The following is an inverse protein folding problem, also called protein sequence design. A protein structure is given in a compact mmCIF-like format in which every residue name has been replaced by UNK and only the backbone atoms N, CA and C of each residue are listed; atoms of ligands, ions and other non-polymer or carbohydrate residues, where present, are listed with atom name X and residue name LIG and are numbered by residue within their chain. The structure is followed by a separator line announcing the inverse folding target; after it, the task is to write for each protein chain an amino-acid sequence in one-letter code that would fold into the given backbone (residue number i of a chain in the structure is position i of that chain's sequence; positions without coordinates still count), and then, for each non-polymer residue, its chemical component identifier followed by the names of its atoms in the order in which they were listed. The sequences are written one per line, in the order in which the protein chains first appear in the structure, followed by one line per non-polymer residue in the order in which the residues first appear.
data_IF_560048220336
#
_entry.id   IF_560048220336
#
_cell.length_a   1.000
_cell.length_b   1.000
_cell.length_c   1.000
_cell.angle_alpha   90.00
_cell.angle_beta   90.00
_cell.angle_gamma   90.00
#
_symmetry.space_group_name_H-M   'P 1'
#
loop_
_entity.id
_entity.type
_entity.pdbx_description
1 polymer ?
#
# COMPACT_ATOMS: atom_id res chain seq x y z
N UNK A 1 26.49 0.22 26.27
CA UNK A 1 27.30 -0.68 24.65
C UNK A 1 28.12 -2.04 25.95
N UNK A 2 28.55 -2.16 26.86
CA UNK A 2 29.01 -2.99 27.64
C UNK A 2 28.21 -4.32 27.96
N UNK A 3 26.70 -4.02 28.02
CA UNK A 3 25.76 -5.04 28.09
C UNK A 3 25.39 -5.54 26.52
N UNK A 4 25.67 -4.56 25.91
CA UNK A 4 25.67 -5.51 24.47
C UNK A 4 27.04 -6.49 23.67
N UNK A 5 27.97 -5.82 24.25
CA UNK A 5 29.56 -6.57 24.14
C UNK A 5 29.52 -8.08 24.82
N UNK A 6 28.86 -8.31 26.18
CA UNK A 6 28.43 -9.38 26.77
C UNK A 6 27.89 -10.40 25.90
N UNK A 7 27.15 -9.56 24.75
CA UNK A 7 26.50 -11.20 24.12
C UNK A 7 27.01 -10.98 23.02
N UNK A 8 27.14 -10.08 21.81
CA UNK A 8 27.42 -9.97 21.20
C UNK A 8 29.17 -9.97 20.74
N UNK A 9 30.31 -10.36 21.21
CA UNK A 9 31.41 -10.27 21.20
C UNK A 9 31.95 -10.07 19.79
N UNK A 10 31.75 -11.39 18.82
CA UNK A 10 32.15 -11.27 17.19
C UNK A 10 31.60 -9.78 16.63
N UNK A 11 30.11 -9.69 16.85
CA UNK A 11 29.98 -8.60 16.39
C UNK A 11 30.87 -7.31 16.71
N UNK A 12 31.10 -7.26 17.92
CA UNK A 12 32.21 -6.44 18.46
C UNK A 12 33.49 -6.26 17.52
N UNK A 13 33.92 -7.01 17.54
CA UNK A 13 35.29 -7.86 17.03
C UNK A 13 35.00 -7.65 15.43
N UNK A 14 33.98 -7.68 14.96
CA UNK A 14 33.52 -7.58 13.36
C UNK A 14 33.42 -6.08 12.98
N UNK A 15 32.80 -4.94 13.87
CA UNK A 15 32.73 -3.83 14.00
C UNK A 15 33.66 -2.80 14.39
N UNK A 16 34.46 -3.11 15.19
CA UNK A 16 35.67 -1.85 15.35
C UNK A 16 37.19 -2.94 15.68
N UNK A 17 38.14 -1.97 15.50
CA UNK A 17 39.65 -2.76 15.76
C UNK A 17 39.80 -1.48 17.12
N UNK A 18 40.66 -2.12 17.34
CA UNK A 18 41.85 -1.31 18.35
C UNK A 18 42.76 -0.18 17.87
N UNK A 19 42.92 0.98 18.16
CA UNK A 19 43.40 2.28 17.15
C UNK A 19 44.45 2.15 18.51
N UNK A 20 44.34 2.23 19.80
CA UNK A 20 45.16 2.55 20.88
C UNK A 20 44.66 1.80 21.50
N UNK A 21 44.90 2.01 23.37
CA UNK A 21 44.95 1.09 24.26
C UNK A 21 43.48 2.27 24.86
N UNK A 22 42.21 1.25 24.99
CA UNK A 22 41.03 2.08 25.35
C UNK A 22 40.06 3.03 24.01
N UNK A 23 41.02 2.79 23.12
CA UNK A 23 40.39 3.41 21.59
C UNK A 23 40.22 2.80 20.75
N UNK A 24 39.21 2.93 19.83
CA UNK A 24 38.87 1.96 19.20
C UNK A 24 38.38 2.73 17.45
N UNK A 25 38.59 2.15 16.82
CA UNK A 25 38.35 2.60 15.20
C UNK A 25 37.26 1.89 14.21
N UNK A 26 36.09 2.29 13.65
CA UNK A 26 35.00 2.01 13.13
C UNK A 26 35.78 1.29 11.59
N UNK A 27 35.41 -0.44 11.47
CA UNK A 27 35.75 -1.20 10.64
C UNK A 27 34.57 -0.91 9.55
N UNK A 28 33.76 -0.46 9.74
CA UNK A 28 32.36 -0.29 8.56
C UNK A 28 32.15 0.82 8.05
N UNK A 29 31.41 1.25 6.90
CA UNK A 29 30.81 2.83 6.74
C UNK A 29 29.75 2.92 7.29
N UNK A 30 29.06 4.22 8.02
CA UNK A 30 27.97 4.45 8.48
C UNK A 30 26.82 3.80 8.35
N UNK A 31 27.04 3.77 6.70
CA UNK A 31 25.41 2.91 5.89
C UNK A 31 25.57 1.50 6.46
N UNK A 32 26.24 0.76 6.14
CA UNK A 32 26.47 -0.39 6.55
C UNK A 32 26.15 -1.28 7.62
N UNK A 33 26.03 -0.38 8.81
CA UNK A 33 26.48 -1.08 10.05
C UNK A 33 25.00 -1.53 10.47
N UNK A 34 24.17 -1.51 9.97
CA UNK A 34 22.73 -2.18 10.48
C UNK A 34 23.07 -3.51 9.99
N UNK A 35 23.10 -3.39 8.25
CA UNK A 35 22.93 -4.78 7.89
C UNK A 35 24.37 -5.67 8.62
N UNK A 36 25.39 -5.09 8.88
CA UNK A 36 26.34 -5.57 9.66
C UNK A 36 26.11 -6.49 10.30
N UNK A 37 25.25 -5.82 11.69
CA UNK A 37 24.19 -6.03 13.23
C UNK A 37 23.54 -7.04 12.45
N UNK A 38 22.78 -7.72 11.31
CA UNK A 38 21.76 -8.16 11.21
C UNK A 38 22.71 -9.47 10.63
N UNK A 39 23.42 -9.57 9.82
CA UNK A 39 24.16 -10.86 8.81
C UNK A 39 25.29 -11.41 10.12
N UNK A 40 25.47 -10.46 11.35
CA UNK A 40 26.28 -11.29 12.47
C UNK A 40 25.08 -12.71 13.26
N UNK A 41 26.06 -13.62 13.18
CA UNK A 41 25.81 -14.86 13.45
C UNK A 41 24.98 -14.68 14.85
N UNK A 42 26.11 -13.93 15.78
CA UNK A 42 25.38 -14.31 17.64
C UNK A 42 24.25 -13.25 17.68
N UNK A 43 24.15 -12.05 16.21
CA UNK A 43 22.72 -11.42 16.13
C UNK A 43 21.38 -12.56 16.24
N UNK A 44 21.81 -13.15 14.81
CA UNK A 44 21.00 -14.16 14.53
C UNK A 44 20.48 -15.41 15.85
N UNK A 45 21.55 -15.83 16.21
CA UNK A 45 21.08 -16.45 17.49
C UNK A 45 20.94 -16.17 18.60
N UNK A 46 20.84 -14.76 18.83
CA UNK A 46 19.88 -13.92 19.91
C UNK A 46 18.58 -13.88 19.42
N UNK A 47 18.21 -13.74 18.14
CA UNK A 47 16.90 -13.66 17.75
C UNK A 47 15.74 -15.15 17.95
N UNK A 48 16.73 -16.03 17.49
CA UNK A 48 16.15 -17.82 17.78
C UNK A 48 15.74 -17.71 19.49
N UNK A 49 17.04 -17.17 20.58
CA UNK A 49 16.46 -17.49 21.62
C UNK A 49 15.30 -16.72 21.97
N UNK A 50 14.78 -16.01 21.41
CA UNK A 50 13.85 -15.09 21.97
C UNK A 50 12.18 -15.66 20.85
N UNK A 51 12.72 -16.23 19.63
CA UNK A 51 11.87 -17.25 19.47
C UNK A 51 11.08 -18.71 19.61
N UNK A 52 12.19 -19.06 20.28
CA UNK A 52 12.13 -20.12 21.22
C UNK A 52 11.32 -19.86 22.58
N UNK A 53 11.83 -18.52 23.34
CA UNK A 53 11.40 -18.10 24.72
C UNK A 53 9.50 -18.09 24.37
N UNK A 54 9.11 -17.34 22.89
CA UNK A 54 7.91 -17.13 22.42
C UNK A 54 7.43 -18.29 22.18
N UNK A 55 8.22 -19.07 21.47
CA UNK A 55 7.31 -20.75 21.41
C UNK A 55 7.27 -21.11 22.79
N UNK A 56 7.84 -21.25 23.55
CA UNK A 56 7.68 -21.72 24.88
C UNK A 56 6.32 -21.48 25.31
N UNK A 57 6.36 -20.17 25.32
CA UNK A 57 5.19 -19.88 26.14
C UNK A 57 3.54 -19.52 24.96
N UNK A 58 3.90 -19.62 23.76
CA UNK A 58 2.90 -20.32 23.29
C UNK A 58 2.50 -21.32 22.98
N UNK A 59 3.22 -22.35 23.60
CA UNK A 59 2.73 -23.49 23.78
C UNK A 59 1.81 -24.04 25.37
N UNK A 60 2.15 -23.01 26.29
CA UNK A 60 1.64 -22.51 27.84
C UNK A 60 0.69 -21.87 27.41
N UNK A 61 0.46 -21.19 26.58
CA UNK A 61 -0.99 -20.37 25.80
C UNK A 61 -2.02 -21.07 25.51
N UNK A 62 -2.00 -22.06 24.75
CA UNK A 62 -2.45 -22.39 23.76
C UNK A 62 -3.26 -23.28 24.35
N UNK A 63 -2.71 -24.09 25.76
CA UNK A 63 -3.53 -25.37 26.71
C UNK A 63 -4.83 -24.53 26.71
N UNK A 64 -5.04 -23.40 27.28
CA UNK A 64 -5.73 -22.64 27.89
C UNK A 64 -6.59 -21.54 26.62
N UNK A 65 -5.81 -21.02 25.92
CA UNK A 65 -6.65 -20.20 24.73
C UNK A 65 -7.11 -20.92 23.70
N UNK A 66 -7.22 -22.19 23.54
CA UNK A 66 -7.67 -23.07 22.99
C UNK A 66 -8.87 -23.99 23.67
N UNK A 67 -8.86 -24.11 24.86
CA UNK A 67 -10.23 -24.63 26.00
C UNK A 67 -10.94 -23.24 26.47
N UNK A 68 -11.67 -21.97 25.90
CA UNK A 68 -12.18 -21.35 26.52
C UNK A 68 -13.36 -21.77 27.37
N UNK A 69 -14.02 -21.52 28.28
CA UNK A 69 -15.08 -22.36 29.04
C UNK A 69 -15.83 -21.05 29.66
N UNK A 70 -17.01 -21.13 29.72
CA UNK A 70 -17.93 -20.76 30.63
C UNK A 70 -17.16 -20.45 31.93
N UNK A 71 -16.59 -21.21 32.78
CA UNK A 71 -16.03 -21.55 34.38
C UNK A 71 -14.86 -20.61 34.56
N UNK A 72 -14.51 -20.19 33.36
CA UNK A 72 -13.05 -19.69 33.46
C UNK A 72 -13.21 -17.98 33.45
N UNK A 73 -12.90 -17.43 34.54
CA UNK A 73 -12.06 -15.97 34.61
C UNK A 73 -11.01 -15.75 34.07
N UNK A 74 -11.28 -13.91 33.06
CA UNK A 74 -10.55 -13.25 32.40
C UNK A 74 -9.58 -12.86 32.78
N UNK A 75 -9.95 -12.40 34.19
CA UNK A 75 -9.21 -11.85 35.28
C UNK A 75 -7.83 -12.89 35.74
N UNK A 76 -8.23 -14.00 36.03
CA UNK A 76 -7.13 -15.23 36.45
C UNK A 76 -6.44 -16.05 34.91
N UNK A 77 -6.92 -15.63 34.04
CA UNK A 77 -6.38 -16.21 32.66
C UNK A 77 -5.43 -15.17 32.51
N UNK A 78 -5.26 -13.85 32.24
CA UNK A 78 -4.57 -13.09 31.99
C UNK A 78 -3.42 -12.89 32.77
N UNK A 79 -3.59 -13.22 34.23
CA UNK A 79 -2.42 -13.86 35.07
C UNK A 79 -1.78 -14.68 35.00
N UNK A 80 -2.02 -15.50 34.78
CA UNK A 80 -1.14 -17.08 34.31
C UNK A 80 -0.90 -16.70 33.11
N UNK A 81 -1.11 -15.62 31.63
CA UNK A 81 -0.60 -15.97 30.59
C UNK A 81 0.75 -14.66 31.20
N UNK A 82 0.77 -13.57 31.80
CA UNK A 82 1.78 -12.54 32.24
C UNK A 82 2.74 -13.41 32.89
N UNK A 83 2.28 -14.01 34.49
CA UNK A 83 3.02 -14.78 35.06
C UNK A 83 4.14 -15.70 33.87
N UNK A 84 3.67 -16.62 33.02
CA UNK A 84 3.99 -17.49 32.03
C UNK A 84 5.27 -16.80 31.27
N UNK A 85 4.94 -15.65 30.46
CA UNK A 85 5.58 -14.58 29.39
C UNK A 85 6.73 -13.82 30.40
N UNK A 86 6.48 -13.98 31.42
CA UNK A 86 7.69 -13.36 32.04
C UNK A 86 8.95 -14.09 32.92
N UNK A 87 8.28 -15.13 33.07
CA UNK A 87 9.49 -16.71 33.49
C UNK A 87 10.13 -17.27 31.96
N UNK A 88 9.05 -17.02 30.80
CA UNK A 88 10.37 -17.65 29.25
C UNK A 88 11.20 -16.57 29.23
N UNK A 89 10.75 -14.85 29.54
CA UNK A 89 11.77 -13.91 28.91
C UNK A 89 13.12 -13.90 30.42
N UNK A 90 13.12 -14.13 31.43
CA UNK A 90 13.72 -13.94 32.54
C UNK A 90 15.19 -14.20 32.26
N UNK A 91 15.99 -15.08 31.26
CA UNK A 91 17.13 -15.27 31.43
C UNK A 91 17.38 -14.42 30.01
N UNK A 92 17.00 -14.10 29.65
CA UNK A 92 17.11 -12.83 28.15
C UNK A 92 17.49 -11.34 28.78
N UNK A 93 19.11 -11.78 28.16
CA UNK A 93 19.65 -10.16 28.85
C UNK A 93 19.65 -9.00 27.90
N UNK A 94 19.38 -8.84 26.86
CA UNK A 94 18.69 -7.25 26.13
C UNK A 94 17.33 -7.20 25.63
N UNK A 95 16.64 -8.03 25.78
CA UNK A 95 15.08 -7.92 26.00
C UNK A 95 14.62 -8.06 27.21
N UNK A 96 13.93 -6.56 28.07
CA UNK A 96 13.39 -6.67 29.29
C UNK A 96 11.91 -7.31 29.31
N UNK A 97 12.09 -8.33 30.06
CA UNK A 97 10.75 -9.51 30.62
C UNK A 97 9.62 -8.27 30.61
N UNK A 98 9.61 -6.85 31.48
CA UNK A 98 8.67 -6.09 31.34
C UNK A 98 8.02 -5.50 30.16
N UNK A 99 9.25 -4.91 29.29
CA UNK A 99 8.90 -4.49 27.90
C UNK A 99 7.55 -6.01 26.66
N UNK A 100 8.01 -7.20 27.19
CA UNK A 100 7.31 -8.10 26.80
C UNK A 100 6.14 -8.32 27.46
N UNK A 101 5.77 -7.94 28.79
CA UNK A 101 4.58 -7.97 29.27
C UNK A 101 4.05 -6.78 29.19
N UNK A 102 4.58 -5.73 29.02
CA UNK A 102 3.86 -4.53 28.55
C UNK A 102 3.16 -4.91 26.95
N UNK A 103 3.64 -4.94 26.11
CA UNK A 103 3.03 -5.74 24.77
C UNK A 103 1.87 -6.58 25.33
N UNK A 104 1.96 -7.67 26.21
CA UNK A 104 0.91 -8.66 26.22
C UNK A 104 -0.13 -7.90 26.57
N UNK A 105 0.16 -7.19 27.91
CA UNK A 105 -0.46 -6.30 28.46
C UNK A 105 -1.78 -5.44 27.68
N UNK A 106 -1.13 -4.48 26.78
CA UNK A 106 -1.72 -3.22 25.74
C UNK A 106 -2.72 -4.00 25.03
N UNK A 107 -2.29 -5.03 24.01
CA UNK A 107 -2.91 -6.52 23.60
C UNK A 107 -4.46 -6.77 24.43
N UNK A 108 -4.00 -7.20 25.38
CA UNK A 108 -5.32 -7.69 26.09
C UNK A 108 -6.12 -6.82 26.43
N UNK A 109 -6.21 -5.72 26.98
CA UNK A 109 -6.76 -4.48 27.45
C UNK A 109 -7.15 -3.26 25.90
N UNK A 110 -6.50 -3.41 24.72
CA UNK A 110 -7.37 -3.80 23.72
C UNK A 110 -8.20 -4.20 22.57
N UNK A 111 -7.93 -5.80 22.79
CA UNK A 111 -8.63 -6.64 21.84
C UNK A 111 -8.67 -7.77 22.55
N UNK A 112 -7.80 -8.56 23.48
CA UNK A 112 -7.91 -9.72 23.13
C UNK A 112 -8.41 -10.52 24.64
N UNK A 113 -8.63 -9.42 25.59
CA UNK A 113 -9.61 -9.63 26.75
C UNK A 113 -10.92 -9.22 26.07
N UNK A 114 -11.73 -8.51 25.15
CA UNK A 114 -12.91 -8.63 24.80
C UNK A 114 -12.89 -9.87 23.43
N UNK A 115 -12.68 -10.51 23.38
CA UNK A 115 -12.60 -11.55 21.83
C UNK A 115 -12.29 -12.68 23.35
N UNK A 116 -12.07 -12.62 24.18
CA UNK A 116 -12.08 -13.96 24.97
C UNK A 116 -13.45 -14.22 25.73
N UNK A 117 -13.57 -12.43 26.55
CA UNK A 117 -14.90 -12.56 26.96
C UNK A 117 -15.92 -13.17 26.09
N UNK A 118 -16.09 -12.67 24.60
CA UNK A 118 -17.31 -13.15 23.67
C UNK A 118 -17.31 -14.58 23.33
N UNK A 119 -16.28 -15.35 23.59
CA UNK A 119 -16.04 -16.67 23.28
C UNK A 119 -16.37 -17.29 23.97
N UNK A 120 -15.73 -17.06 25.77
CA UNK A 120 -16.56 -17.20 26.95
C UNK A 120 -17.98 -17.07 27.11
N UNK A 121 -18.68 -15.82 26.41
CA UNK A 121 -20.01 -15.79 26.81
C UNK A 121 -20.97 -16.57 25.84
N UNK A 122 -20.64 -16.28 24.87
CA UNK A 122 -21.30 -17.43 23.40
C UNK A 122 -21.33 -19.10 23.88
N UNK A 123 -23.06 -18.96 23.76
CA UNK A 123 -23.55 -20.62 23.72
C UNK A 123 -22.58 -21.15 22.38
N UNK A 124 -22.34 -20.52 21.34
CA UNK A 124 -21.50 -21.78 20.33
C UNK A 124 -19.72 -21.65 20.30
N UNK A 125 -19.06 -20.68 21.70
CA UNK A 125 -17.75 -20.80 22.02
C UNK A 125 -17.40 -19.98 20.71
N UNK A 126 -16.43 -20.83 20.47
CA UNK A 126 -15.35 -20.70 18.99
C UNK A 126 -16.26 -19.86 17.82
N UNK A 127 -17.72 -20.71 17.91
CA UNK A 127 -18.58 -20.56 16.88
C UNK A 127 -18.71 -19.29 16.59
N UNK A 128 -18.48 -18.57 17.61
CA UNK A 128 -18.76 -16.96 17.54
C UNK A 128 -18.21 -16.25 16.46
N UNK A 129 -16.98 -16.87 15.76
CA UNK A 129 -16.07 -16.38 14.90
C UNK A 129 -16.56 -16.53 13.69
N UNK A 130 -17.45 -16.98 13.52
CA UNK A 130 -18.41 -16.89 12.08
C UNK A 130 -19.54 -15.67 12.61
N UNK A 131 -19.59 -14.70 12.88
CA UNK A 131 -20.37 -13.79 13.31
C UNK A 131 -19.77 -12.38 12.76
N UNK A 132 -21.07 -11.80 12.03
CA UNK A 132 -20.57 -10.33 11.51
C UNK A 132 -21.11 -9.40 11.72
N UNK A 133 -20.83 -8.36 11.95
CA UNK A 133 -21.88 -7.18 12.23
C UNK A 133 -21.40 -5.86 11.00
N UNK A 134 -22.94 -5.10 10.89
CA UNK A 134 -22.40 -4.23 9.82
C UNK A 134 -22.34 -2.62 9.99
N UNK A 135 -21.17 -2.32 9.99
CA UNK A 135 -20.91 -0.83 9.83
C UNK A 135 -21.80 0.38 9.53
N UNK A 136 -22.02 0.92 10.09
CA UNK A 136 -23.63 1.69 10.21
C UNK A 136 -23.11 3.73 10.08
N UNK A 137 -23.32 4.14 9.07
CA UNK A 137 -23.28 5.78 9.41
C UNK A 137 -24.41 5.89 8.99
N UNK A 138 -23.90 7.35 9.65
CA UNK A 138 -25.32 8.60 9.55
C UNK A 138 -25.25 9.09 8.00
N UNK A 139 -26.73 9.57 8.02
CA UNK A 139 -26.93 9.76 6.69
C UNK A 139 -27.57 11.26 6.89
N UNK A 140 -27.32 12.25 5.81
CA UNK A 140 -27.85 13.67 5.84
C UNK A 140 -29.29 13.68 5.99
N UNK A 141 -30.21 12.66 6.17
CA UNK A 141 -31.69 12.38 5.93
C UNK A 141 -32.17 12.38 7.14
N UNK A 142 -33.20 12.86 7.62
CA UNK A 142 -33.40 12.65 8.82
C UNK A 142 -34.54 11.59 8.32
N UNK A 143 -34.95 10.51 9.61
CA UNK A 143 -36.18 9.74 9.63
C UNK A 143 -37.02 10.39 10.14
N UNK A 144 -38.40 9.96 10.82
CA UNK A 144 -39.61 10.57 10.92
C UNK A 144 -39.84 11.12 12.04
N UNK A 145 -38.55 10.82 13.10
CA UNK A 145 -38.86 10.95 14.25
C UNK A 145 -37.52 12.16 14.18
N UNK A 146 -36.99 13.06 13.48
CA UNK A 146 -35.95 14.09 13.46
C UNK A 146 -34.13 13.33 13.63
N UNK A 147 -34.17 12.46 14.01
CA UNK A 147 -32.69 11.67 14.08
C UNK A 147 -32.36 11.23 12.45
N UNK A 148 -31.17 11.32 12.32
CA UNK A 148 -30.29 11.09 11.33
C UNK A 148 -30.47 9.40 11.51
N UNK A 149 -30.70 9.66 9.76
CA UNK A 149 -31.32 7.83 8.95
C UNK A 149 -29.82 7.23 8.97
N UNK A 150 -29.72 5.93 9.13
CA UNK A 150 -28.54 4.97 9.58
C UNK A 150 -28.44 4.47 8.50
N UNK A 151 -27.47 4.40 7.64
CA UNK A 151 -27.28 3.68 6.66
C UNK A 151 -25.96 2.32 6.54
N UNK A 152 -25.96 1.54 6.16
CA UNK A 152 -25.04 -0.11 6.31
C UNK A 152 -23.92 0.54 5.33
N UNK A 153 -22.81 0.79 5.54
CA UNK A 153 -21.34 1.68 4.86
C UNK A 153 -20.26 0.31 4.45
N UNK A 154 -20.66 -1.00 5.45
CA UNK A 154 -19.67 -2.29 5.37
C UNK A 154 -20.17 -2.77 6.03
N UNK A 155 -19.33 -4.27 6.60
CA UNK A 155 -19.63 -4.92 7.85
C UNK A 155 -18.16 -5.75 7.86
N UNK A 156 -17.89 -5.91 8.93
CA UNK A 156 -16.50 -6.74 9.93
C UNK A 156 -16.79 -7.69 10.65
N UNK A 157 -16.04 -8.48 10.87
CA UNK A 157 -15.91 -10.04 11.65
C UNK A 157 -15.96 -9.51 12.98
N UNK A 158 -16.31 -10.10 13.85
CA UNK A 158 -16.99 -10.00 15.19
C UNK A 158 -15.72 -10.11 15.99
N UNK A 159 -14.95 -11.31 16.01
CA UNK A 159 -13.66 -11.68 16.48
C UNK A 159 -12.50 -11.38 15.27
N UNK A 160 -12.88 -12.45 14.13
CA UNK A 160 -11.81 -12.41 13.29
C UNK A 160 -11.88 -11.40 12.28
N UNK A 161 -11.32 -10.45 11.82
CA UNK A 161 -11.09 -9.10 10.96
C UNK A 161 -11.30 -10.23 9.43
N UNK A 162 -12.03 -9.10 9.08
CA UNK A 162 -11.52 -8.99 7.27
C UNK A 162 -10.74 -9.37 6.43
N UNK A 163 -10.11 -8.54 7.30
CA UNK A 163 -8.85 -8.17 6.27
C UNK A 163 -7.83 -9.60 6.36
N UNK A 164 -8.45 -10.33 7.86
CA UNK A 164 -7.23 -12.01 7.93
C UNK A 164 -7.70 -12.90 7.26
N UNK A 165 -9.41 -13.12 6.73
CA UNK A 165 -9.52 -13.59 6.34
C UNK A 165 -9.37 -14.08 4.56
N UNK A 166 -9.49 -12.70 4.21
CA UNK A 166 -8.88 -12.01 2.72
C UNK A 166 -7.78 -12.76 2.50
N UNK A 167 -6.70 -12.06 3.40
CA UNK A 167 -5.24 -12.56 3.09
C UNK A 167 -5.37 -14.26 3.55
N UNK A 168 -5.49 -14.72 4.18
CA UNK A 168 -5.43 -16.40 4.36
C UNK A 168 -6.64 -17.44 3.18
N UNK A 169 -7.30 -16.60 3.24
CA UNK A 169 -8.19 -17.95 2.07
C UNK A 169 -8.59 -17.27 0.59
N UNK A 170 -8.00 -16.31 0.54
CA UNK A 170 -8.62 -15.13 -0.86
C UNK A 170 -6.88 -14.78 -0.89
N UNK A 171 -5.57 -14.68 -1.11
CA UNK A 171 -4.56 -14.35 -1.41
C UNK A 171 -4.44 -14.51 -2.62
N UNK A 172 -4.88 -14.93 -3.65
CA UNK A 172 -4.63 -15.32 -5.02
C UNK A 172 -5.45 -13.82 -6.31
N UNK A 173 -6.54 -14.19 -5.57
CA UNK A 173 -8.05 -12.67 -6.01
C UNK A 173 -7.18 -11.38 -5.06
N UNK A 174 -7.02 -11.24 -3.58
CA UNK A 174 -6.08 -9.86 -2.99
C UNK A 174 -4.57 -9.83 -4.43
N UNK A 175 -3.90 -10.89 -4.12
CA UNK A 175 -3.05 -10.32 -5.07
C UNK A 175 -2.96 -10.02 -6.95
N UNK A 176 -4.05 -10.16 -6.95
CA UNK A 176 -4.40 -10.03 -8.48
C UNK A 176 -4.68 -8.48 -8.50
N UNK A 177 -5.42 -8.27 -7.29
CA UNK A 177 -6.33 -6.54 -7.22
C UNK A 177 -4.95 -6.16 -7.29
N UNK A 178 -4.12 -6.25 -5.95
CA UNK A 178 -2.85 -5.53 -5.73
C UNK A 178 -2.15 -5.11 -7.08
N UNK A 179 -1.69 -6.30 -8.00
CA UNK A 179 -1.14 -6.50 -9.09
C UNK A 179 -1.97 -5.34 -10.17
N UNK A 180 -3.16 -5.64 -10.25
CA UNK A 180 -3.80 -4.69 -10.79
C UNK A 180 -3.95 -3.14 -10.44
N UNK A 181 -3.84 -2.50 -9.08
CA UNK A 181 -3.62 -1.38 -8.08
C UNK A 181 -2.17 -0.40 -8.82
N UNK A 182 -1.44 -1.46 -8.73
CA UNK A 182 0.43 -1.39 -9.44
C UNK A 182 0.04 -0.40 -10.78
N UNK A 183 -0.73 -1.55 -11.14
CA UNK A 183 -0.57 -1.54 -12.90
C UNK A 183 -1.37 0.18 -13.45
N UNK A 184 -2.23 0.06 -12.37
CA UNK A 184 -2.87 2.31 -12.44
C UNK A 184 -2.53 2.48 -12.04
N UNK A 185 -1.48 2.65 -10.68
CA UNK A 185 -0.47 3.49 -10.46
C UNK A 185 0.64 4.24 -11.57
N UNK A 186 1.18 2.87 -12.29
CA UNK A 186 2.30 3.32 -13.23
C UNK A 186 1.30 3.89 -14.66
N UNK A 187 0.54 3.42 -15.18
CA UNK A 187 -0.67 3.87 -16.20
C UNK A 187 -0.78 5.37 -16.00
N UNK A 188 -1.32 5.95 -14.29
CA UNK A 188 -1.44 6.99 -13.95
C UNK A 188 -0.36 7.98 -13.75
N UNK A 189 0.92 7.73 -13.73
CA UNK A 189 2.23 8.21 -14.01
C UNK A 189 2.59 8.37 -15.09
N UNK A 190 2.28 7.72 -16.22
CA UNK A 190 2.95 7.49 -17.50
C UNK A 190 1.89 8.95 -17.66
N UNK A 191 0.74 8.81 -17.52
CA UNK A 191 -0.23 10.20 -17.90
C UNK A 191 -0.12 11.62 -17.56
N UNK A 192 0.80 11.57 -16.40
CA UNK A 192 1.11 12.49 -15.44
C UNK A 192 2.56 12.88 -16.09
N UNK A 193 2.98 12.37 -16.66
CA UNK A 193 4.11 12.62 -17.36
C UNK A 193 3.75 13.26 -18.67
N UNK A 194 3.01 13.12 -19.57
CA UNK A 194 2.27 13.45 -20.71
C UNK A 194 1.74 15.13 -20.47
N UNK A 195 0.84 15.14 -19.55
CA UNK A 195 0.34 16.30 -18.90
C UNK A 195 1.47 17.17 -19.43
N UNK A 196 2.63 16.72 -18.12
CA UNK A 196 3.61 17.56 -17.91
C UNK A 196 4.42 18.26 -19.27
N UNK A 197 4.59 16.87 -19.58
CA UNK A 197 5.38 17.43 -21.43
C UNK A 197 4.65 17.90 -22.62
N UNK A 198 3.31 17.88 -22.00
CA UNK A 198 1.91 18.79 -22.88
C UNK A 198 2.58 20.24 -23.37
N UNK A 199 2.79 20.75 -24.56
CA UNK A 199 2.57 22.18 -24.62
C UNK A 199 1.65 23.03 -24.38
N UNK A 200 1.61 24.06 -23.38
CA UNK A 200 0.66 24.67 -22.82
C UNK A 200 -0.82 25.46 -24.35
N UNK A 201 -0.13 25.39 -25.27
CA UNK A 201 -1.12 25.69 -26.22
C UNK A 201 -1.64 24.32 -27.19
N UNK A 202 -1.46 23.08 -26.57
CA UNK A 202 -1.84 21.97 -27.17
C UNK A 202 -2.96 22.15 -27.72
N UNK A 203 -3.67 21.20 -28.81
CA UNK A 203 -5.07 20.47 -28.26
C UNK A 203 -5.51 19.40 -26.96
N UNK A 204 -3.98 18.84 -26.58
CA UNK A 204 -4.34 18.24 -25.37
C UNK A 204 -4.51 18.77 -24.08
N UNK A 205 -3.36 19.96 -23.69
CA UNK A 205 -4.18 21.17 -22.68
C UNK A 205 -5.15 21.25 -22.49
N UNK A 206 -6.32 21.49 -23.54
CA UNK A 206 -7.16 21.93 -23.52
C UNK A 206 -8.52 21.08 -22.79
N UNK A 207 -7.99 19.70 -22.70
CA UNK A 207 -8.85 18.82 -21.83
C UNK A 207 -8.10 18.32 -20.69
N UNK A 208 -7.13 19.12 -20.06
CA UNK A 208 -6.66 18.85 -18.86
C UNK A 208 -7.39 19.89 -17.70
N UNK A 209 -8.35 19.58 -16.74
CA UNK A 209 -8.78 19.75 -15.77
C UNK A 209 -8.37 19.44 -14.24
N UNK A 210 -7.78 20.55 -13.60
CA UNK A 210 -6.74 20.34 -12.44
C UNK A 210 -5.43 19.29 -12.53
N UNK A 211 -4.83 18.75 -13.37
CA UNK A 211 -3.78 18.20 -13.45
C UNK A 211 -4.51 16.57 -13.98
N UNK A 212 -6.17 16.51 -14.11
CA UNK A 212 -6.32 15.43 -14.15
C UNK A 212 -6.84 15.04 -15.89
N UNK A 213 -7.28 14.19 -16.35
CA UNK A 213 -7.92 14.45 -17.94
C UNK A 213 -8.80 12.89 -17.96
N UNK A 214 -9.55 12.79 -18.52
CA UNK A 214 -10.67 11.96 -18.47
C UNK A 214 -11.00 11.08 -20.14
N UNK A 215 -10.67 9.79 -20.02
CA UNK A 215 -11.08 9.32 -21.28
C UNK A 215 -11.72 9.88 -22.57
N UNK A 216 -12.75 10.34 -21.67
CA UNK A 216 -14.27 10.70 -22.46
C UNK A 216 -14.21 12.45 -23.00
N UNK A 217 -12.91 13.18 -22.76
CA UNK A 217 -13.13 14.58 -22.75
C UNK A 217 -12.19 14.15 -23.90
N UNK A 218 -11.15 13.64 -23.74
CA UNK A 218 -10.05 13.47 -25.03
C UNK A 218 -10.65 12.86 -26.47
N UNK A 219 -11.49 11.75 -26.40
CA UNK A 219 -12.21 11.01 -27.13
C UNK A 219 -12.68 12.27 -27.42
N UNK A 220 -13.62 13.89 -26.94
CA UNK A 220 -14.19 14.24 -27.53
C UNK A 220 -13.69 15.47 -28.24
N UNK A 221 -12.60 16.02 -27.81
CA UNK A 221 -11.47 16.49 -28.75
C UNK A 221 -11.08 15.93 -30.17
N UNK A 222 -10.89 14.67 -30.07
CA UNK A 222 -10.28 13.95 -30.95
C UNK A 222 -11.13 13.58 -32.09
N UNK A 223 -12.59 13.85 -31.75
CA UNK A 223 -13.73 13.89 -32.43
C UNK A 223 -14.19 15.16 -32.92
N UNK A 224 -13.31 16.23 -32.38
CA UNK A 224 -13.88 17.47 -32.86
C UNK A 224 -12.70 17.98 -33.97
N UNK A 225 -11.43 17.97 -34.11
CA UNK A 225 -10.27 17.57 -34.50
C UNK A 225 -10.67 17.08 -35.63
N UNK A 226 -11.12 15.59 -36.09
CA UNK A 226 -11.43 15.04 -37.09
C UNK A 226 -13.12 15.00 -37.73
N UNK A 227 -13.65 16.37 -36.87
CA UNK A 227 -14.87 16.83 -37.64
C UNK A 227 -14.60 17.67 -38.89
N UNK A 228 -13.50 18.42 -38.88
CA UNK A 228 -12.73 19.33 -39.69
C UNK A 228 -12.66 18.61 -41.00
N UNK A 229 -12.59 17.37 -41.18
CA UNK A 229 -11.55 16.62 -42.40
C UNK A 229 -13.14 16.28 -43.04
N UNK A 230 -12.76 17.01 -44.46
CA UNK A 230 -13.63 16.35 -45.58
C UNK A 230 -13.02 15.27 -46.30
N UNK A 231 -13.82 14.37 -46.71
CA UNK A 231 -13.51 13.49 -47.26
C UNK A 231 -15.42 13.29 -48.19
N UNK A 232 -15.20 12.85 -49.65
CA UNK A 232 -16.09 12.51 -50.43
C UNK A 232 -17.33 11.66 -49.69
N UNK A 233 -16.85 10.94 -48.80
CA UNK A 233 -17.42 9.48 -48.06
C UNK A 233 -18.20 10.27 -46.62
N UNK A 234 -17.17 11.28 -46.12
CA UNK A 234 -17.93 12.04 -44.97
C UNK A 234 -18.41 13.21 -45.11
N UNK A 235 -18.37 14.06 -46.30
CA UNK A 235 -18.99 14.94 -46.69
C UNK A 235 -20.77 14.55 -47.13
N UNK A 236 -20.97 13.41 -47.76
CA UNK A 236 -21.88 12.55 -48.18
C UNK A 236 -23.07 12.04 -47.10
N UNK A 237 -22.33 11.37 -45.72
CA UNK A 237 -22.64 11.16 -44.89
C UNK A 237 -23.61 12.08 -43.80
N UNK A 238 -22.35 13.40 -43.78
CA UNK A 238 -23.00 14.80 -43.30
C UNK A 238 -24.29 14.99 -43.95
N UNK A 239 -24.19 15.50 -44.97
CA UNK A 239 -25.95 15.48 -45.93
C UNK A 239 -26.82 14.34 -45.88
N UNK A 240 -26.46 13.28 -46.03
CA UNK A 240 -27.34 12.10 -45.83
C UNK A 240 -28.14 12.48 -43.86
N UNK A 241 -27.48 12.34 -43.13
CA UNK A 241 -27.54 12.67 -41.79
C UNK A 241 -28.55 13.68 -41.91
N UNK A 242 -28.52 14.80 -42.61
CA UNK A 242 -28.91 15.72 -42.54
C UNK A 242 -30.34 15.90 -42.70
N UNK A 243 -30.68 15.01 -43.94
CA UNK A 243 -31.68 14.77 -44.28
C UNK A 243 -32.85 13.97 -43.79
N UNK A 244 -32.30 12.93 -42.53
CA UNK A 244 -33.20 12.40 -42.24
C UNK A 244 -34.16 12.31 -41.11
N UNK A 245 -35.42 11.97 -40.20
CA UNK A 245 -35.65 10.96 -40.71
C UNK A 245 -36.19 11.04 -42.45
N UNK A 246 -35.91 10.02 -43.25
CA UNK A 246 -36.89 9.99 -44.60
C UNK A 246 -37.61 8.42 -44.73
N UNK A 247 -38.75 8.66 -45.79
CA UNK A 247 -38.97 7.20 -46.05
C UNK A 247 -38.04 6.02 -46.34
N UNK A 248 -38.40 5.07 -46.56
CA UNK A 248 -37.58 4.50 -46.85
C UNK A 248 -37.14 4.13 -48.33
N UNK A 249 -38.12 4.53 -48.81
CA UNK A 249 -38.19 4.76 -50.82
C UNK A 249 -36.83 5.77 -50.89
N UNK A 250 -37.19 6.92 -50.62
CA UNK A 250 -36.33 8.16 -50.69
C UNK A 250 -35.02 7.78 -49.88
N UNK A 251 -34.66 7.38 -49.23
CA UNK A 251 -33.21 7.10 -49.07
C UNK A 251 -32.46 5.71 -49.37
N UNK A 252 -32.78 4.90 -49.57
CA UNK A 252 -32.64 4.22 -51.14
C UNK A 252 -32.17 4.94 -52.75
N UNK A 253 -33.37 5.55 -52.41
CA UNK A 253 -32.59 5.98 -54.19
C UNK A 253 -31.73 7.21 -54.18
N UNK A 254 -31.28 8.12 -52.89
CA UNK A 254 -30.51 8.85 -52.67
C UNK A 254 -29.28 7.73 -52.47
N UNK A 255 -29.32 6.97 -51.60
CA UNK A 255 -28.18 6.53 -51.70
C UNK A 255 -27.42 5.44 -52.98
N UNK A 256 -28.04 4.72 -53.74
CA UNK A 256 -28.20 4.10 -54.89
C UNK A 256 -27.71 5.37 -56.10
N UNK A 257 -27.77 6.56 -55.91
CA UNK A 257 -27.06 7.90 -56.67
C UNK A 257 -25.70 8.04 -55.78
N UNK A 258 -25.43 7.83 -54.73
CA UNK A 258 -24.28 8.16 -53.86
C UNK A 258 -23.40 6.96 -53.37
N UNK A 259 -23.51 5.97 -54.42
CA UNK A 259 -23.15 4.28 -53.55
C UNK A 259 -21.84 4.26 -52.54
N UNK A 260 -21.05 5.45 -52.33
CA UNK A 260 -20.19 5.14 -51.55
C UNK A 260 -20.71 5.09 -49.68
N UNK A 261 -22.26 5.93 -50.08
CA UNK A 261 -23.10 6.07 -48.65
C UNK A 261 -23.37 4.69 -48.23
N UNK A 262 -23.56 3.35 -48.87
CA UNK A 262 -23.78 2.29 -48.50
C UNK A 262 -23.17 1.70 -47.56
N UNK A 263 -22.27 2.82 -46.80
CA UNK A 263 -21.65 1.86 -45.70
C UNK A 263 -22.94 2.46 -44.45
N UNK A 264 -23.81 3.31 -44.46
CA UNK A 264 -24.58 3.75 -43.64
C UNK A 264 -25.82 2.96 -43.00
N UNK A 265 -25.77 1.68 -44.43
CA UNK A 265 -26.84 0.63 -44.02
C UNK A 265 -26.76 -0.18 -42.44
N UNK A 266 -27.58 -0.73 -42.47
CA UNK A 266 -27.86 -1.76 -40.98
C UNK A 266 -27.57 -3.26 -41.26
N UNK A 267 -27.32 -4.11 -40.99
CA UNK A 267 -27.30 -5.67 -41.14
C UNK A 267 -28.99 -5.63 -41.73
N UNK A 268 -29.79 -5.12 -41.11
CA UNK A 268 -31.35 -5.05 -41.09
C UNK A 268 -31.57 -4.49 -42.75
N UNK A 269 -30.60 -3.84 -43.69
CA UNK A 269 -30.98 -3.44 -44.82
C UNK A 269 -31.82 -1.80 -44.36
N UNK A 270 -31.63 -1.63 -43.12
CA UNK A 270 -32.08 0.18 -43.16
C UNK A 270 -31.02 1.20 -42.24
N UNK A 271 -31.87 2.26 -42.81
CA UNK A 271 -30.94 3.21 -42.50
C UNK A 271 -31.69 4.21 -41.23
N UNK A 272 -30.62 5.05 -40.41
CA UNK A 272 -31.03 5.53 -39.04
C UNK A 272 -30.34 6.26 -39.02
N UNK A 273 -30.50 7.53 -37.91
CA UNK A 273 -29.57 8.49 -37.63
C UNK A 273 -28.44 7.83 -37.18
N UNK A 274 -28.81 6.70 -36.06
CA UNK A 274 -27.44 6.03 -35.46
C UNK A 274 -26.93 5.51 -36.50
N UNK A 275 -27.27 4.88 -37.35
CA UNK A 275 -26.33 3.97 -38.45
C UNK A 275 -25.50 5.03 -39.01
N UNK A 276 -26.09 6.24 -39.40
CA UNK A 276 -25.57 6.98 -40.21
C UNK A 276 -24.38 7.51 -39.17
N UNK A 277 -24.73 7.76 -37.84
CA UNK A 277 -23.65 8.65 -37.01
C UNK A 277 -22.28 7.43 -36.82
N UNK A 278 -22.78 6.38 -36.81
CA UNK A 278 -22.04 5.06 -36.88
C UNK A 278 -21.30 5.06 -37.96
N UNK A 279 -21.54 5.25 -39.11
CA UNK A 279 -20.85 5.12 -40.46
C UNK A 279 -19.98 6.22 -40.44
N UNK A 280 -20.27 7.45 -40.13
CA UNK A 280 -19.62 8.50 -39.68
C UNK A 280 -18.49 8.64 -38.87
N UNK A 281 -18.59 8.30 -37.96
CA UNK A 281 -17.57 8.22 -37.07
C UNK A 281 -16.50 6.76 -37.50
N UNK A 282 -16.64 5.83 -38.24
CA UNK A 282 -15.87 4.64 -38.79
C UNK A 282 -15.33 5.55 -39.77
N UNK A 283 -15.75 5.84 -40.68
CA UNK A 283 -14.96 7.11 -41.99
C UNK A 283 -14.03 8.33 -40.83
N UNK A 284 -14.67 8.99 -40.16
CA UNK A 284 -13.40 10.16 -39.49
C UNK A 284 -12.78 9.08 -38.95
N UNK A 285 -12.58 8.06 -38.27
CA UNK A 285 -11.30 7.18 -37.48
C UNK A 285 -10.56 6.91 -38.60
N UNK A 286 -10.68 6.96 -40.25
CA UNK A 286 -9.99 6.14 -40.80
C UNK A 286 -9.35 6.93 -42.17
N UNK A 287 -10.33 8.53 -42.05
CA UNK A 287 -9.55 9.55 -42.73
C UNK A 287 -8.43 10.17 -42.38
N UNK A 288 -7.41 10.86 -42.85
CA UNK A 288 -6.09 11.46 -42.71
C UNK A 288 -6.48 12.28 -41.39
N UNK A 289 -5.69 12.20 -40.44
CA UNK A 289 -6.13 13.79 -39.81
C UNK A 289 -5.12 14.18 -40.12
N UNK A 290 -5.33 15.77 -40.30
CA UNK A 290 -5.20 17.22 -40.76
C UNK A 290 -3.54 17.32 -40.25
N UNK A 291 -2.93 17.75 -41.53
CA UNK A 291 -1.33 18.02 -40.98
C UNK A 291 -1.11 18.54 -39.42
N UNK A 292 -1.81 19.92 -39.43
CA UNK A 292 -1.81 20.87 -38.88
C UNK A 292 -2.49 20.14 -37.22
N UNK A 293 -3.36 19.39 -37.20
CA UNK A 293 -3.21 18.72 -35.91
C UNK A 293 -2.30 17.29 -35.38
N UNK A 294 -1.41 16.53 -36.71
CA UNK A 294 -1.05 15.37 -36.54
C UNK A 294 -0.26 15.21 -34.84
N UNK A 295 0.53 16.20 -34.40
CA UNK A 295 1.31 16.32 -33.43
C UNK A 295 0.04 16.01 -32.11
N UNK A 296 -0.61 16.92 -32.23
CA UNK A 296 -1.78 17.36 -31.65
C UNK A 296 -2.28 15.84 -30.88
N UNK A 297 -2.84 14.97 -32.19
CA UNK A 297 -3.93 14.20 -32.23
C UNK A 297 -2.93 12.84 -31.98
N UNK A 298 -1.92 12.88 -32.18
CA UNK A 298 -1.29 11.64 -31.88
C UNK A 298 -0.43 12.22 -30.45
N UNK A 299 -0.54 13.13 -29.30
CA UNK A 299 -0.36 12.82 -28.34
C UNK A 299 -1.95 12.83 -27.16
N UNK A 300 -3.14 12.54 -27.75
CA UNK A 300 -4.02 12.91 -27.37
C UNK A 300 -4.38 11.30 -27.24
N UNK A 301 -4.25 10.77 -29.04
CA UNK A 301 -4.34 8.83 -28.58
C UNK A 301 -3.65 8.62 -27.81
N UNK A 302 -2.11 8.80 -27.62
CA UNK A 302 -1.68 8.35 -26.44
C UNK A 302 -1.96 8.31 -24.91
N UNK A 303 -2.52 9.57 -24.63
CA UNK A 303 -3.30 9.69 -23.50
C UNK A 303 -4.96 9.59 -23.16
N UNK A 304 -5.36 9.51 -24.44
CA UNK A 304 -6.57 8.52 -24.41
C UNK A 304 -6.67 6.85 -24.04
N UNK A 305 -5.39 6.19 -24.76
CA UNK A 305 -5.16 4.60 -24.29
C UNK A 305 -5.18 4.69 -22.84
N UNK A 306 -4.22 5.47 -22.21
CA UNK A 306 -3.76 5.14 -21.09
C UNK A 306 -4.87 6.11 -20.08
N UNK A 307 -5.40 7.07 -20.16
CA UNK A 307 -6.79 6.86 -19.52
C UNK A 307 -8.00 5.97 -19.36
N UNK A 308 -8.26 5.75 -20.61
CA UNK A 308 -8.80 4.65 -21.19
C UNK A 308 -8.98 3.30 -20.24
N UNK A 309 -7.52 3.16 -20.44
CA UNK A 309 -6.77 1.94 -19.42
C UNK A 309 -7.17 1.61 -18.08
N UNK A 310 -6.70 3.41 -17.53
CA UNK A 310 -6.70 3.57 -16.00
C UNK A 310 -8.28 3.10 -15.87
N UNK A 311 -9.30 4.33 -16.10
CA UNK A 311 -10.59 3.87 -16.17
C UNK A 311 -10.69 2.57 -15.94
N UNK A 312 -10.64 2.03 -16.54
CA UNK A 312 -11.29 0.24 -17.13
C UNK A 312 -10.79 -0.13 -15.73
N UNK A 313 -9.35 0.07 -15.44
CA UNK A 313 -8.74 -1.34 -14.59
C UNK A 313 -9.06 -0.64 -13.01
N UNK A 314 -9.47 0.66 -13.19
CA UNK A 314 -9.73 0.85 -11.80
C UNK A 314 -11.82 0.32 -11.49
N UNK A 315 -12.40 0.68 -12.44
CA UNK A 315 -13.19 -0.31 -12.44
C UNK A 315 -13.48 -1.45 -11.86
N UNK A 316 -12.68 -2.37 -12.58
CA UNK A 316 -12.57 -3.82 -12.21
C UNK A 316 -11.52 -4.20 -10.89
N UNK A 317 -10.74 -3.17 -10.87
CA UNK A 317 -10.66 -3.14 -8.37
C UNK A 317 -11.67 -3.53 -8.27
N UNK A 318 -12.99 -2.45 -8.19
CA UNK A 318 -13.92 -1.80 -7.74
C UNK A 318 -15.39 -3.46 -7.98
N UNK A 319 -15.26 -3.79 -8.75
CA UNK A 319 -15.61 -4.86 -8.78
C UNK A 319 -15.54 -6.36 -8.28
N UNK A 320 -13.70 -6.18 -8.66
CA UNK A 320 -13.27 -7.83 -7.51
C UNK A 320 -13.85 -7.20 -5.87
N UNK A 321 -13.12 -6.42 -5.46
CA UNK A 321 -13.54 -5.50 -4.49
C UNK A 321 -14.69 -6.10 -3.98
N UNK A 322 -15.69 -5.56 -4.93
CA UNK A 322 -17.18 -5.93 -4.16
C UNK A 322 -16.97 -7.40 -4.20
N UNK A 323 -16.84 -8.36 -5.42
CA UNK A 323 -16.30 -10.31 -5.28
C UNK A 323 -15.63 -10.67 -4.25
N UNK A 324 -15.08 -9.93 -3.64
CA UNK A 324 -14.30 -10.51 -2.85
C UNK A 324 -15.09 -10.55 -1.69
N UNK A 325 -15.12 -9.09 -1.21
CA UNK A 325 -16.31 -8.55 0.18
C UNK A 325 -17.28 -9.82 0.18
N UNK A 326 -17.98 -9.78 -0.83
CA UNK A 326 -19.21 -11.38 -0.99
C UNK A 326 -18.34 -12.46 -0.52
N UNK A 327 -17.63 -12.64 -0.87
CA UNK A 327 -17.20 -14.22 -0.58
C UNK A 327 -16.36 -14.06 0.40
N UNK A 328 -15.71 -13.01 1.31
CA UNK A 328 -15.32 -13.35 2.68
C UNK A 328 -16.52 -13.19 3.17
N UNK A 329 -17.79 -12.79 2.89
CA UNK A 329 -19.25 -12.79 4.04
C UNK A 329 -19.53 -14.17 3.80
N UNK A 330 -19.44 -14.80 2.83
CA UNK A 330 -20.02 -16.07 2.65
C UNK A 330 -18.98 -17.09 3.77
N UNK A 331 -17.91 -16.99 3.49
CA UNK A 331 -17.10 -17.83 4.15
C UNK A 331 -16.92 -17.85 5.63
N UNK A 332 -17.25 -16.75 6.01
CA UNK A 332 -17.06 -16.37 7.52
C UNK A 332 -18.15 -17.77 7.64
N UNK A 333 -19.54 -17.57 7.71
CA UNK A 333 -20.42 -18.67 7.90
C UNK A 333 -20.39 -20.19 7.47
N UNK A 334 -19.21 -20.45 6.88
CA UNK A 334 -18.12 -21.94 6.65
C UNK A 334 -17.29 -22.01 7.01
N UNK A 335 -16.43 -21.30 8.16
CA UNK A 335 -15.57 -21.47 8.70
C UNK A 335 -15.61 -22.99 9.67
N UNK A 336 -14.68 -23.70 9.18
CA UNK A 336 -14.54 -24.54 10.74
C UNK A 336 -13.96 -24.39 11.87
N UNK A 337 -13.85 -25.69 12.34
CA UNK A 337 -13.34 -25.10 13.82
C UNK A 337 -11.64 -24.87 14.28
N UNK A 338 -11.31 -25.71 12.69
CA UNK A 338 -9.63 -25.71 12.88
C UNK A 338 -9.38 -24.25 12.33
N UNK A 339 -9.91 -23.63 11.18
CA UNK A 339 -9.99 -22.55 10.51
C UNK A 339 -10.00 -21.43 11.35
N UNK A 340 -10.89 -21.54 12.25
CA UNK A 340 -11.13 -20.61 13.71
C UNK A 340 -9.85 -20.09 14.19
N UNK A 341 -9.52 -21.46 14.57
CA UNK A 341 -8.25 -21.22 16.11
C UNK A 341 -7.05 -21.38 14.63
N UNK A 342 -7.09 -21.09 13.31
CA UNK A 342 -5.44 -20.88 12.83
C UNK A 342 -6.03 -19.19 12.78
N UNK A 343 -6.88 -18.88 12.03
CA UNK A 343 -6.92 -17.39 12.20
C UNK A 343 -7.51 -16.09 13.28
N UNK A 344 -7.79 -16.88 14.21
CA UNK A 344 -8.02 -16.27 15.65
C UNK A 344 -6.77 -16.05 16.13
N UNK A 345 -6.13 -17.06 17.03
CA UNK A 345 -5.37 -17.84 17.81
C UNK A 345 -4.22 -17.59 17.43
N UNK A 346 -3.78 -18.10 16.22
CA UNK A 346 -2.33 -17.91 15.68
C UNK A 346 -2.50 -16.56 14.89
N UNK A 347 -2.88 -16.58 14.10
CA UNK A 347 -3.07 -15.30 13.32
C UNK A 347 -3.19 -14.00 12.95
N UNK A 348 -4.40 -13.59 14.31
CA UNK A 348 -4.72 -12.47 15.25
C UNK A 348 -3.90 -12.77 16.51
N UNK A 349 -4.49 -13.37 17.62
CA UNK A 349 -3.63 -13.02 18.59
C UNK A 349 -2.04 -13.26 18.84
N UNK A 350 -2.00 -14.29 18.66
CA UNK A 350 -0.02 -14.52 18.60
C UNK A 350 0.74 -14.21 17.43
N UNK A 351 0.57 -13.70 16.28
CA UNK A 351 0.87 -12.94 15.50
C UNK A 351 1.01 -11.12 16.14
N UNK A 352 0.45 -10.81 16.77
CA UNK A 352 -0.16 -9.36 17.03
C UNK A 352 1.10 -9.17 18.23
N UNK A 353 1.20 -10.24 19.21
CA UNK A 353 2.17 -10.50 20.26
C UNK A 353 3.43 -10.90 19.56
N UNK A 354 3.89 -11.18 18.71
CA UNK A 354 4.96 -11.95 18.16
C UNK A 354 5.64 -10.63 17.27
N UNK A 355 4.44 -9.90 16.86
CA UNK A 355 5.03 -9.05 16.02
C UNK A 355 5.52 -7.91 17.12
N UNK A 356 4.71 -7.36 18.25
CA UNK A 356 5.63 -6.64 19.33
C UNK A 356 6.67 -6.90 19.64
N UNK A 357 7.10 -8.20 20.14
CA UNK A 357 8.46 -8.76 20.15
C UNK A 357 9.68 -8.51 19.72
N UNK A 358 8.77 -8.96 17.88
CA UNK A 358 10.13 -8.99 17.27
C UNK A 358 10.28 -7.15 17.13
N UNK A 359 9.47 -6.64 17.25
CA UNK A 359 9.33 -5.06 17.45
C UNK A 359 10.79 -4.64 18.67
N UNK A 360 10.64 -4.99 19.70
CA UNK A 360 11.56 -4.74 20.69
C UNK A 360 12.96 -5.67 20.29
N UNK A 361 13.17 -6.73 19.37
CA UNK A 361 14.22 -7.18 18.87
C UNK A 361 14.62 -6.39 17.89
N UNK A 362 13.74 -5.68 17.15
CA UNK A 362 14.58 -4.78 16.31
C UNK A 362 15.04 -3.35 16.45
N UNK A 363 14.27 -3.04 17.82
CA UNK A 363 14.66 -1.96 18.88
C UNK A 363 15.83 -1.85 19.68
N UNK A 364 16.83 -3.16 19.34
CA UNK A 364 17.83 -3.48 20.17
C UNK A 364 18.87 -2.92 18.86
N UNK A 365 18.43 -3.59 17.60
CA UNK A 365 19.64 -3.44 16.99
C UNK A 365 19.42 -1.64 16.56
N UNK A 366 18.78 -0.96 16.41
CA UNK A 366 18.35 0.26 16.30
C UNK A 366 19.29 1.42 17.35
N UNK A 367 18.93 0.65 18.79
CA UNK A 367 19.75 1.61 19.59
C UNK A 367 21.09 0.93 19.39
N UNK A 368 21.76 0.26 18.76
CA UNK A 368 22.77 -0.48 18.75
C UNK A 368 23.77 0.57 18.11
N UNK A 369 23.04 0.22 16.71
CA UNK A 369 23.08 1.06 15.48
C UNK A 369 23.33 2.86 15.44
N UNK A 370 22.33 2.91 16.06
CA UNK A 370 22.43 4.75 16.31
C UNK A 370 23.80 4.94 18.16
N UNK A 371 23.90 4.12 18.74
CA UNK A 371 24.77 4.48 19.55
C UNK A 371 26.31 4.54 18.38
N UNK A 372 26.59 3.60 17.93
CA UNK A 372 28.03 3.45 17.01
C UNK A 372 27.77 4.56 16.17
N UNK A 373 27.03 5.00 15.53
CA UNK A 373 26.84 6.32 14.59
C UNK A 373 27.36 7.34 15.40
N UNK A 374 26.42 7.70 16.84
CA UNK A 374 26.88 8.86 17.59
C UNK A 374 28.28 8.60 18.04
N UNK A 375 29.07 7.21 18.32
CA UNK A 375 30.14 7.48 18.88
C UNK A 375 31.11 8.06 17.37
N UNK A 376 30.70 7.30 16.21
CA UNK A 376 31.82 7.44 15.36
C UNK A 376 31.61 8.94 15.13
N UNK A 377 30.56 9.45 15.16
CA UNK A 377 30.52 11.34 14.13
C UNK A 377 31.01 11.81 16.01
N UNK A 378 31.30 11.82 16.89
CA UNK A 378 31.70 12.62 18.17
C UNK A 378 33.38 12.10 18.21
N UNK A 379 33.66 10.82 17.31
CA UNK A 379 35.09 10.64 17.28
C UNK A 379 35.97 10.66 16.31
N UNK A 380 35.00 11.65 14.92
CA UNK A 380 35.62 11.69 13.83
C UNK A 380 36.72 12.84 13.47
N UNK A 381 36.71 13.54 14.45
CA UNK A 381 37.58 14.38 14.81
C UNK A 381 38.41 14.28 16.20
N UNK A 382 39.05 13.41 16.74
CA UNK A 382 39.35 13.07 17.86
C UNK A 382 40.20 14.51 18.55
N UNK A 383 39.89 14.52 19.86
CA UNK A 383 40.59 15.98 20.66
C UNK A 383 41.90 15.92 20.17
N UNK A 384 42.75 15.21 20.40
CA UNK A 384 44.18 14.53 19.91
C UNK A 384 44.56 15.68 18.76
N UNK A 385 43.52 15.09 17.27
CA UNK A 385 43.71 15.78 16.16
C UNK A 385 43.65 17.30 16.22
N UNK A 386 42.26 17.35 16.80
CA UNK A 386 41.66 18.95 16.78
C UNK A 386 43.09 19.71 17.57
N UNK A 387 43.44 19.36 18.71
CA UNK A 387 44.76 20.13 19.13
C UNK A 387 45.99 19.97 18.47
N UNK A 388 46.30 18.79 17.50
CA UNK A 388 47.59 18.73 16.88
C UNK A 388 46.99 20.03 15.31
N UNK A 389 45.92 19.94 14.83
CA UNK A 389 45.67 21.35 14.61
C UNK A 389 45.63 22.96 14.58
N UNK A 390 45.07 22.89 15.88
CA UNK A 390 44.93 23.71 16.81
C UNK A 390 46.96 24.40 17.13
N UNK A 391 47.86 23.52 17.71
CA UNK A 391 49.06 23.77 17.58
C UNK A 391 49.54 23.75 16.72
N UNK A 392 49.24 23.40 15.39
CA UNK A 392 49.76 24.22 14.36
C UNK A 392 49.21 25.30 13.58
N UNK A 393 48.27 25.90 13.54
CA UNK A 393 47.42 26.90 13.45
C UNK A 393 48.03 27.68 14.44
N UNK A 394 48.55 27.52 15.20
CA UNK A 394 49.13 28.53 16.21
C UNK A 394 50.57 28.56 16.05
N UNK A 395 51.49 27.85 15.81
CA UNK A 395 52.74 27.80 15.07
C UNK A 395 52.42 29.12 14.00
N UNK A 396 51.40 28.73 13.08
CA UNK A 396 51.57 29.71 11.91
C UNK A 396 51.09 31.12 11.78
N UNK A 397 50.54 31.59 12.93
CA UNK A 397 49.79 32.71 13.91
C UNK A 397 51.01 33.08 14.35
N UNK A 398 51.36 32.31 15.24
CA UNK A 398 52.80 32.99 15.65
C UNK A 398 53.65 33.23 14.01
N UNK A 399 53.80 32.74 13.67
CA UNK A 399 54.85 33.28 12.38
C UNK A 399 54.76 34.23 11.92
N UNK A 400 54.02 34.43 11.26
CA UNK A 400 52.36 35.92 10.80
C UNK A 400 52.82 36.97 11.83
N UNK A 401 52.40 36.77 13.31
CA UNK A 401 52.40 38.02 13.84
C UNK A 401 54.11 38.13 14.34
N UNK A 402 55.26 37.66 14.06
CA UNK A 402 56.61 37.99 14.12
C UNK A 402 56.89 38.82 12.83
N UNK A 403 56.18 38.19 11.67
CA UNK A 403 56.49 39.16 10.34
C UNK A 403 55.66 40.80 10.35
N UNK A 404 54.75 40.66 11.31
CA UNK A 404 54.36 41.82 11.60
C UNK A 404 55.04 42.87 12.52
N UNK A 405 56.11 42.51 12.93
CA UNK A 405 56.78 42.78 14.14
C UNK A 405 56.14 42.76 15.46
N UNK A 406 55.18 41.88 15.64
CA UNK A 406 54.71 41.58 17.70
C UNK A 406 55.57 41.29 18.08
N UNK A 407 56.44 41.33 19.40
CA UNK A 407 57.21 40.42 20.30
C UNK A 407 56.48 39.89 21.54
N UNK A 408 56.09 38.73 21.63
CA UNK A 408 55.42 38.11 22.65
C UNK A 408 56.19 37.74 23.61
#
# INVERSE_FOLDING_TARGET
MEHFWKVFPSLKDELFDVFSEGYYKLNVEEDVIRQTIYSNEEFIAYGEKIDEAFSNWRNYADAKLKNLRTDISTKDLIVKLAQSILREFEDLSLINKYDVYQILLAYWNEELSDDVSMIISDEAGYGAARKTENIMKETKKTDANGNPKLKVVGWEGKLIPKKLIISALFSEEKRAMDDLMEFVAETDSRLMSLIEESAENSAFSEVIEGGKVKSKEIRKKMNEIMSHVHTPLIDGLVKLQNMLPMKKKEYVEYINNNIILEVAYTDKRTVTKTSVAYALGIARSEAPVPDVYADDYKELKAAFKLAKKSEESTKLIKEMDKELDEKARKRYLTLTDDEIIELLINKKWYDTIGVGINELYATISYQLSDRIIELSKRYKNPLPNIMKQTADCEIEVKKYLERMGFTW
#
